data_IF_535784811913
#
_entry.id   IF_535784811913
#
_cell.length_a   1.000
_cell.length_b   1.000
_cell.length_c   1.000
_cell.angle_alpha   90.00
_cell.angle_beta   90.00
_cell.angle_gamma   90.00
#
_symmetry.space_group_name_H-M   'P 1'
#
loop_
_entity.id
_entity.type
_entity.pdbx_description
1 polymer ?
#
# COMPACT_ATOMS: atom_id res chain seq x y z
N UNK A 1 -3.10 -11.23 6.18
CA UNK A 1 -2.09 -10.33 5.64
C UNK A 1 -2.02 -10.49 4.12
N UNK A 2 -2.24 -9.41 3.38
CA UNK A 2 -2.24 -9.47 1.92
C UNK A 2 -1.36 -8.35 1.37
N UNK A 3 -1.54 -7.96 0.11
CA UNK A 3 -0.97 -6.78 -0.49
C UNK A 3 -2.06 -6.07 -1.27
N UNK A 4 -2.04 -4.74 -1.27
CA UNK A 4 -3.18 -3.96 -1.74
C UNK A 4 -2.89 -2.47 -1.69
N UNK A 5 -3.78 -1.68 -2.31
CA UNK A 5 -3.70 -0.24 -2.28
C UNK A 5 -4.38 0.30 -1.03
N UNK A 6 -3.61 0.91 -0.14
CA UNK A 6 -4.07 1.29 1.18
C UNK A 6 -4.79 2.63 1.16
N UNK A 7 -6.10 2.58 1.42
CA UNK A 7 -6.98 3.72 1.61
C UNK A 7 -7.49 3.71 3.05
N UNK A 8 -7.53 4.87 3.68
CA UNK A 8 -7.54 4.99 5.12
C UNK A 8 -8.90 4.61 5.71
N UNK A 9 -9.95 5.34 5.30
CA UNK A 9 -11.30 5.14 5.81
C UNK A 9 -12.39 5.32 4.75
N UNK A 10 -12.07 5.86 3.56
CA UNK A 10 -13.04 5.99 2.48
C UNK A 10 -12.31 6.26 1.16
N UNK A 11 -11.32 5.42 0.84
CA UNK A 11 -10.68 5.41 -0.47
C UNK A 11 -9.68 6.55 -0.69
N UNK A 12 -9.52 7.42 0.31
CA UNK A 12 -8.42 8.35 0.32
C UNK A 12 -7.17 7.54 0.66
N UNK A 13 -6.23 7.47 -0.29
CA UNK A 13 -4.97 6.77 -0.10
C UNK A 13 -4.23 7.27 1.14
N UNK A 14 -3.36 6.41 1.69
CA UNK A 14 -2.42 6.76 2.76
C UNK A 14 -1.30 7.66 2.20
N UNK A 15 -1.68 8.76 1.53
CA UNK A 15 -0.81 9.81 1.06
C UNK A 15 0.43 9.23 0.35
N UNK A 16 1.64 9.54 0.85
CA UNK A 16 2.96 9.13 0.41
C UNK A 16 3.76 10.29 -0.17
N UNK A 17 4.10 11.25 0.67
CA UNK A 17 5.15 12.21 0.34
C UNK A 17 6.46 11.47 0.08
N UNK A 18 6.69 10.36 0.79
CA UNK A 18 7.85 9.51 0.59
C UNK A 18 7.53 8.07 1.01
N UNK A 19 8.24 7.12 0.40
CA UNK A 19 7.97 5.69 0.54
C UNK A 19 7.99 5.24 1.99
N UNK A 20 9.05 5.63 2.72
CA UNK A 20 9.21 5.24 4.12
C UNK A 20 7.98 5.61 4.94
N UNK A 21 7.40 6.79 4.67
CA UNK A 21 6.20 7.27 5.34
C UNK A 21 5.04 6.33 5.05
N UNK A 22 4.77 6.06 3.75
CA UNK A 22 3.72 5.12 3.36
C UNK A 22 3.84 3.84 4.17
N UNK A 23 5.05 3.26 4.13
CA UNK A 23 5.37 2.04 4.83
C UNK A 23 5.05 2.17 6.32
N UNK A 24 5.57 3.20 6.99
CA UNK A 24 5.36 3.44 8.40
C UNK A 24 3.88 3.45 8.77
N UNK A 25 3.12 4.34 8.13
CA UNK A 25 1.70 4.50 8.33
C UNK A 25 1.01 3.16 8.17
N UNK A 26 1.38 2.43 7.13
CA UNK A 26 0.73 1.17 6.83
C UNK A 26 1.00 0.10 7.89
N UNK A 27 2.22 0.05 8.43
CA UNK A 27 2.45 -0.82 9.58
C UNK A 27 1.61 -0.35 10.78
N UNK A 28 1.49 0.96 10.97
CA UNK A 28 0.86 1.56 12.13
C UNK A 28 -0.66 1.29 12.17
N UNK A 29 -1.34 1.37 11.03
CA UNK A 29 -2.78 1.46 10.94
C UNK A 29 -3.39 0.22 10.28
N UNK A 30 -2.71 -0.35 9.28
CA UNK A 30 -3.16 -1.47 8.49
C UNK A 30 -2.46 -2.77 8.90
N UNK A 31 -1.26 -2.65 9.48
CA UNK A 31 -0.41 -3.73 9.94
C UNK A 31 0.27 -4.47 8.77
N UNK A 32 0.55 -3.72 7.70
CA UNK A 32 1.60 -4.04 6.75
C UNK A 32 2.93 -4.37 7.41
N UNK A 33 3.81 -5.04 6.65
CA UNK A 33 5.24 -5.05 6.88
C UNK A 33 5.86 -3.86 6.13
N UNK A 34 5.42 -3.54 4.90
CA UNK A 34 5.91 -2.35 4.21
C UNK A 34 4.91 -1.82 3.18
N UNK A 35 5.36 -1.01 2.22
CA UNK A 35 4.52 -0.21 1.33
C UNK A 35 5.35 0.97 0.82
N UNK A 36 4.81 1.70 -0.15
CA UNK A 36 5.52 2.78 -0.83
C UNK A 36 4.58 3.44 -1.84
N UNK A 37 5.03 4.52 -2.47
CA UNK A 37 4.32 5.09 -3.61
C UNK A 37 4.43 4.14 -4.80
N UNK A 38 3.47 3.24 -4.97
CA UNK A 38 3.28 2.55 -6.24
C UNK A 38 2.67 3.56 -7.22
N UNK A 39 2.74 3.27 -8.52
CA UNK A 39 2.42 4.12 -9.67
C UNK A 39 1.58 5.36 -9.37
N UNK A 40 0.42 5.19 -8.73
CA UNK A 40 -0.43 6.31 -8.34
C UNK A 40 -1.13 6.12 -6.98
N UNK A 41 -0.60 5.29 -6.07
CA UNK A 41 -1.16 5.14 -4.73
C UNK A 41 -0.13 4.51 -3.78
N UNK A 42 -0.38 4.65 -2.47
CA UNK A 42 0.26 3.82 -1.46
C UNK A 42 -0.11 2.37 -1.70
N UNK A 43 0.87 1.61 -2.13
CA UNK A 43 0.86 0.17 -1.95
C UNK A 43 1.16 -0.11 -0.50
N UNK A 44 0.70 -1.27 -0.06
CA UNK A 44 1.17 -1.88 1.13
C UNK A 44 1.28 -3.38 0.90
N UNK A 45 2.27 -3.96 1.56
CA UNK A 45 2.60 -5.36 1.66
C UNK A 45 2.41 -5.72 3.13
N UNK A 46 1.34 -6.44 3.45
CA UNK A 46 1.10 -7.09 4.74
C UNK A 46 -0.19 -6.66 5.45
N UNK A 47 -0.89 -5.60 4.96
CA UNK A 47 -2.20 -5.14 5.41
C UNK A 47 -3.01 -6.32 5.97
N UNK A 48 -3.15 -6.32 7.29
CA UNK A 48 -3.69 -7.39 8.10
C UNK A 48 -5.19 -7.17 8.19
N UNK A 49 -5.54 -6.00 8.72
CA UNK A 49 -6.83 -5.39 8.48
C UNK A 49 -6.85 -4.89 7.03
N UNK A 50 -8.06 -4.72 6.49
CA UNK A 50 -8.31 -4.29 5.14
C UNK A 50 -9.55 -3.39 5.17
N UNK A 51 -9.24 -2.11 5.21
CA UNK A 51 -10.19 -1.03 5.32
C UNK A 51 -11.18 -1.10 4.15
N UNK A 52 -10.62 -1.20 2.94
CA UNK A 52 -11.27 -1.27 1.65
C UNK A 52 -10.19 -1.08 0.58
N UNK A 53 -9.16 -1.92 0.60
CA UNK A 53 -7.99 -1.67 -0.21
C UNK A 53 -8.35 -1.69 -1.69
N UNK A 54 -7.77 -0.78 -2.46
CA UNK A 54 -8.13 -0.61 -3.86
C UNK A 54 -7.60 -1.74 -4.73
N UNK A 55 -8.13 -1.73 -5.95
CA UNK A 55 -7.97 -2.75 -6.96
C UNK A 55 -6.79 -2.37 -7.86
N UNK A 56 -5.67 -3.07 -7.69
CA UNK A 56 -4.47 -2.84 -8.46
C UNK A 56 -4.60 -3.47 -9.85
N UNK A 57 -4.15 -2.72 -10.87
CA UNK A 57 -4.09 -3.21 -12.24
C UNK A 57 -2.94 -4.20 -12.32
N UNK A 58 -3.00 -5.19 -13.22
CA UNK A 58 -1.95 -6.20 -13.28
C UNK A 58 -0.61 -5.51 -13.49
N UNK A 59 -0.52 -4.74 -14.57
CA UNK A 59 0.70 -4.03 -14.89
C UNK A 59 1.22 -3.21 -13.70
N UNK A 60 0.34 -2.64 -12.87
CA UNK A 60 0.78 -1.90 -11.69
C UNK A 60 1.28 -2.88 -10.62
N UNK A 61 0.59 -4.01 -10.41
CA UNK A 61 1.01 -5.06 -9.49
C UNK A 61 2.41 -5.50 -9.87
N UNK A 62 2.52 -5.97 -11.11
CA UNK A 62 3.74 -6.49 -11.70
C UNK A 62 4.88 -5.47 -11.54
N UNK A 63 4.66 -4.24 -11.99
CA UNK A 63 5.57 -3.11 -11.80
C UNK A 63 6.01 -3.02 -10.34
N UNK A 64 5.04 -3.06 -9.43
CA UNK A 64 5.23 -2.83 -8.01
C UNK A 64 5.44 -4.11 -7.22
N UNK A 65 5.83 -5.24 -7.85
CA UNK A 65 6.08 -6.48 -7.12
C UNK A 65 7.59 -6.60 -6.86
N UNK A 66 8.34 -6.81 -7.94
CA UNK A 66 9.74 -7.19 -7.96
C UNK A 66 10.58 -6.30 -7.04
N UNK A 67 10.22 -5.02 -7.02
CA UNK A 67 10.61 -3.99 -6.09
C UNK A 67 11.05 -4.56 -4.73
N UNK A 68 10.12 -5.24 -4.05
CA UNK A 68 10.31 -5.85 -2.75
C UNK A 68 10.15 -7.37 -2.86
N UNK A 69 9.14 -7.84 -3.61
CA UNK A 69 8.89 -9.25 -3.88
C UNK A 69 9.25 -9.53 -5.33
#
# INVERSE_FOLDING_TARGET
KKNGYAVDSSGKVSECLLNNYCNNICTKVYYATSGYCCLLSCYCFGLDDDKAVLKIKDATKSYCDVQII
#
